data_IF_324295776978
#
_entry.id   IF_324295776978
#
_cell.length_a   1.000
_cell.length_b   1.000
_cell.length_c   1.000
_cell.angle_alpha   90.00
_cell.angle_beta   90.00
_cell.angle_gamma   90.00
#
_symmetry.space_group_name_H-M   'P 1'
#
loop_
_entity.id
_entity.type
_entity.pdbx_description
1 polymer ?
#
# COMPACT_ATOMS: atom_id res chain seq x y z
N UNK A 1 5.49 12.85 -16.06
CA UNK A 1 4.40 12.38 -14.39
C UNK A 1 5.69 12.70 -13.49
N UNK A 2 5.04 13.73 -12.85
CA UNK A 2 5.90 13.82 -11.39
C UNK A 2 6.14 12.40 -10.63
N UNK A 3 7.43 12.24 -10.31
CA UNK A 3 7.41 10.94 -9.61
C UNK A 3 7.33 11.66 -8.05
N UNK A 4 6.04 11.38 -7.54
CA UNK A 4 5.52 11.73 -6.06
C UNK A 4 6.68 10.77 -5.41
N UNK A 5 7.50 11.30 -3.82
CA UNK A 5 8.51 10.70 -3.43
C UNK A 5 8.01 9.33 -2.80
N UNK A 6 8.56 8.10 -2.71
CA UNK A 6 7.92 7.23 -1.72
C UNK A 6 7.12 7.43 -0.92
N UNK A 7 6.50 6.82 -0.45
CA UNK A 7 5.49 6.87 0.96
C UNK A 7 6.41 5.82 1.86
N UNK A 8 6.31 6.74 2.99
CA UNK A 8 7.15 6.58 4.11
C UNK A 8 6.56 5.27 5.20
N UNK A 9 6.75 4.42 5.84
CA UNK A 9 6.41 3.45 6.81
C UNK A 9 5.24 4.38 7.35
N UNK A 10 5.45 5.48 8.05
CA UNK A 10 4.34 6.32 8.97
C UNK A 10 3.31 6.77 7.42
N UNK A 11 3.44 7.33 6.84
CA UNK A 11 2.95 8.19 6.00
C UNK A 11 1.69 6.68 5.49
N UNK A 12 2.00 5.32 5.46
CA UNK A 12 1.18 4.49 4.37
C UNK A 12 -0.35 4.36 5.23
N UNK A 13 -0.28 4.34 6.67
CA UNK A 13 -1.50 4.19 7.51
C UNK A 13 -2.11 5.44 7.28
N UNK A 14 -1.43 6.68 7.24
CA UNK A 14 -2.48 8.20 7.38
C UNK A 14 -2.48 8.03 5.44
N UNK A 15 -2.34 7.64 4.86
CA UNK A 15 -2.93 8.02 2.99
C UNK A 15 -3.87 6.82 2.94
N UNK A 16 -4.01 5.41 3.99
CA UNK A 16 -4.65 4.15 3.85
C UNK A 16 -6.30 5.05 5.01
N UNK A 17 -6.13 5.85 5.49
CA UNK A 17 -7.28 6.43 6.14
C UNK A 17 -7.82 7.78 5.67
N UNK A 18 -6.99 8.30 4.42
CA UNK A 18 -7.66 9.04 3.87
C UNK A 18 -8.18 8.43 2.21
N UNK A 19 -8.42 7.03 2.15
CA UNK A 19 -8.93 6.50 1.66
C UNK A 19 -8.15 5.81 0.23
N UNK A 20 -6.73 5.88 0.34
CA UNK A 20 -5.63 5.37 -0.62
C UNK A 20 -5.79 3.87 -0.48
N UNK A 21 -5.41 3.25 -1.74
CA UNK A 21 -5.68 1.76 -1.42
C UNK A 21 -4.30 1.00 -1.71
N UNK A 22 -3.73 0.61 -0.48
CA UNK A 22 -1.96 0.03 -0.32
C UNK A 22 -2.31 -1.32 -1.29
N UNK A 23 -1.43 -1.86 -2.18
CA UNK A 23 -1.84 -2.85 -3.08
C UNK A 23 -0.44 -3.10 -3.40
N UNK A 24 -0.39 -4.58 -3.52
CA UNK A 24 1.22 -5.14 -3.74
C UNK A 24 1.38 -6.30 -5.43
N UNK A 25 2.12 -5.91 -6.45
CA UNK A 25 2.25 -6.54 -7.72
C UNK A 25 2.66 -7.81 -7.49
N UNK A 26 1.51 -8.97 -7.79
CA UNK A 26 1.50 -10.59 -7.07
C UNK A 26 3.09 -10.60 -8.18
N UNK A 27 3.43 -10.48 -9.60
CA UNK A 27 4.76 -10.72 -10.16
C UNK A 27 5.91 -9.74 -10.23
N UNK A 28 5.61 -8.67 -9.78
CA UNK A 28 6.79 -7.95 -9.50
C UNK A 28 7.56 -7.33 -8.04
N UNK A 29 6.53 -7.90 -7.27
CA UNK A 29 6.63 -7.77 -5.79
C UNK A 29 6.60 -5.96 -5.33
N UNK A 30 6.60 -5.02 -6.51
CA UNK A 30 6.63 -4.07 -5.64
C UNK A 30 5.15 -3.47 -5.17
N UNK A 31 5.32 -2.40 -4.32
CA UNK A 31 4.34 -1.81 -3.21
C UNK A 31 3.65 -0.47 -3.52
N UNK A 32 2.68 -0.55 -3.69
CA UNK A 32 2.22 1.30 -3.52
C UNK A 32 0.78 1.51 -3.69
N UNK A 33 0.46 2.54 -3.45
CA UNK A 33 -0.49 3.27 -2.99
C UNK A 33 -1.19 3.53 -4.24
N UNK A 34 -2.68 3.23 -4.42
CA UNK A 34 -3.57 4.01 -5.13
C UNK A 34 -4.43 4.94 -4.50
N UNK A 35 -4.83 6.44 -5.26
CA UNK A 35 -5.79 7.02 -5.04
C UNK A 35 -6.88 7.61 -6.39
N UNK A 36 -7.91 7.26 -6.32
CA UNK A 36 -8.47 7.42 -7.65
C UNK A 36 -8.53 9.17 -7.63
N UNK A 37 -7.90 10.12 -6.97
CA UNK A 37 -8.04 11.26 -6.73
C UNK A 37 -6.12 12.13 -7.25
N UNK A 38 -5.31 11.06 -6.82
CA UNK A 38 -4.17 11.66 -6.73
C UNK A 38 -3.34 10.55 -7.42
N UNK A 39 -3.59 9.27 -8.48
CA UNK A 39 -2.87 8.82 -8.97
C UNK A 39 -2.37 7.66 -8.07
N UNK A 40 -0.92 7.04 -8.77
CA UNK A 40 0.00 6.03 -7.81
C UNK A 40 0.95 6.86 -7.13
N UNK A 41 1.67 6.22 -5.68
CA UNK A 41 2.56 6.53 -4.89
C UNK A 41 3.04 4.96 -4.39
N UNK A 42 4.62 5.14 -4.94
CA UNK A 42 5.55 4.07 -4.89
C UNK A 42 5.73 3.69 -3.02
N UNK A 43 5.69 2.69 -3.04
CA UNK A 43 5.96 2.35 -1.42
C UNK A 43 7.19 1.65 -1.67
N UNK A 44 7.95 1.86 -0.11
CA UNK A 44 9.18 0.82 0.03
C UNK A 44 8.70 -0.28 1.05
N UNK A 45 9.25 -1.51 -0.28
CA UNK A 45 8.82 -3.04 0.49
C UNK A 45 9.13 -2.66 1.94
N UNK A 46 10.44 -2.70 2.57
CA UNK A 46 10.83 -2.85 3.55
C UNK A 46 9.70 -2.04 4.87
N UNK A 47 9.12 -1.24 4.34
CA UNK A 47 8.11 -0.44 5.31
C UNK A 47 6.47 -0.81 5.36
N UNK A 48 6.28 -1.80 4.02
CA UNK A 48 5.01 -2.64 3.90
C UNK A 48 5.12 -4.19 4.53
N UNK A 49 6.26 -4.66 4.55
CA UNK A 49 6.41 -5.67 5.22
C UNK A 49 6.63 -5.48 6.61
N UNK A 50 6.67 -4.05 6.84
CA UNK A 50 7.02 -4.12 8.59
C UNK A 50 5.69 -3.93 9.30
N UNK A 51 4.69 -3.29 8.75
CA UNK A 51 3.27 -2.81 8.51
C UNK A 51 2.63 -4.42 8.75
N UNK A 52 3.29 -5.26 8.08
CA UNK A 52 2.44 -6.11 7.97
C UNK A 52 2.42 -7.55 8.89
N UNK A 53 4.56 -7.54 9.26
CA UNK A 53 4.57 -8.31 10.55
C UNK A 53 4.22 -7.54 12.06
N UNK A 54 3.53 -6.30 12.57
CA UNK A 54 3.45 -5.37 12.97
C UNK A 54 1.51 -5.92 12.86
N UNK A 55 1.14 -6.27 12.27
CA UNK A 55 -0.43 -6.35 12.01
C UNK A 55 -1.13 -5.36 12.27
N UNK A 56 -0.56 -4.42 11.30
CA UNK A 56 -1.18 -2.94 11.05
C UNK A 56 -2.13 -2.79 9.64
N UNK A 57 -1.39 -3.68 8.96
CA UNK A 57 -2.26 -3.96 7.99
C UNK A 57 -2.26 -5.40 7.48
N UNK A 58 -3.57 -5.69 7.06
CA UNK A 58 -3.44 -7.17 6.28
C UNK A 58 -4.26 -7.61 5.06
N UNK A 59 -4.03 -8.86 4.53
CA UNK A 59 -4.28 -9.05 3.46
C UNK A 59 -5.46 -9.10 3.47
N UNK A 60 -6.35 -8.12 2.10
CA UNK A 60 -7.94 -8.70 2.29
C UNK A 60 -7.90 -9.61 0.87
N UNK A 61 -7.89 -9.13 -0.46
CA UNK A 61 -8.19 -10.09 -1.46
C UNK A 61 -7.17 -10.30 -2.48
N UNK A 62 -6.77 -11.45 -2.71
CA UNK A 62 -5.59 -11.39 -4.03
C UNK A 62 -6.74 -11.71 -5.24
N UNK A 63 -6.21 -10.36 -5.71
CA UNK A 63 -6.03 -10.26 -7.38
C UNK A 63 -5.35 -10.49 -7.87
N UNK A 64 -5.43 -11.70 -9.03
CA UNK A 64 -4.33 -11.82 -9.86
C UNK A 64 -3.77 -10.89 -11.20
N UNK A 65 -4.89 -10.09 -11.30
CA UNK A 65 -4.42 -9.39 -12.31
C UNK A 65 -4.59 -7.66 -12.08
N UNK A 66 -4.95 -7.32 -10.64
CA UNK A 66 -4.35 -6.35 -9.82
C UNK A 66 -3.21 -5.88 -8.94
N UNK A 67 -3.09 -7.14 -8.39
CA UNK A 67 -2.26 -6.97 -7.42
C UNK A 67 -2.58 -7.25 -6.02
N UNK A 68 -2.24 -7.74 -5.01
CA UNK A 68 -2.59 -8.02 -3.47
C UNK A 68 -3.29 -7.15 -3.03
N UNK A 69 -4.49 -6.68 -2.23
CA UNK A 69 -4.73 -5.41 -1.69
C UNK A 69 -4.66 -5.96 -0.39
N UNK A 70 -4.12 -4.70 0.28
CA UNK A 70 -4.08 -4.53 1.94
C UNK A 70 -5.28 -3.52 2.58
N UNK A 71 -6.07 -3.91 4.09
CA UNK A 71 -6.63 -2.98 3.95
C UNK A 71 -6.01 -2.53 6.04
N UNK A 72 -5.85 -1.33 6.08
CA UNK A 72 -6.04 -1.10 7.69
C UNK A 72 -6.57 -2.15 9.08
N UNK A 73 -5.81 -2.29 9.84
CA UNK A 73 -6.25 -2.87 10.60
C UNK A 73 -6.62 -1.96 12.04
N UNK A 74 -8.13 -2.10 12.20
CA UNK A 74 -8.59 -0.94 13.37
C UNK A 74 -8.39 -1.94 14.11
N UNK A 75 -7.03 -1.55 15.79
CA UNK A 75 -7.29 -1.86 16.34
C UNK A 75 -8.15 -0.62 17.60
#
# INVERSE_FOLDING_TARGET
MRQKRPATQDEIPTLMREGWILKRGNFSGHWWLESPTDGVRKVHRASAQALLRRGTIRHTTKNLHRGDTFVLVRR
#
